data_IF_433848344392
#
_entry.id   IF_433848344392
#
_cell.length_a   1.000
_cell.length_b   1.000
_cell.length_c   1.000
_cell.angle_alpha   90.00
_cell.angle_beta   90.00
_cell.angle_gamma   90.00
#
_symmetry.space_group_name_H-M   'P 1'
#
loop_
_entity.id
_entity.type
_entity.pdbx_description
1 polymer ?
#
# COMPACT_ATOMS: atom_id res chain seq x y z
N UNK A 1 -13.93 -17.48 3.67
CA UNK A 1 -13.16 -17.32 2.42
C UNK A 1 -13.55 -16.09 2.20
N UNK A 2 -13.21 -14.74 2.15
CA UNK A 2 -13.11 -13.84 0.91
C UNK A 2 -12.62 -14.29 -0.13
N UNK A 3 -14.07 -14.43 -1.72
CA UNK A 3 -13.11 -14.32 -2.90
C UNK A 3 -12.17 -13.36 -3.09
N UNK A 4 -11.64 -12.72 -2.96
CA UNK A 4 -10.50 -11.97 -3.10
C UNK A 4 -9.53 -12.75 -2.15
N UNK A 5 -9.30 -13.53 -1.29
CA UNK A 5 -8.20 -14.32 -0.55
C UNK A 5 -8.06 -15.68 -1.64
N UNK A 6 -9.22 -15.79 -2.51
CA UNK A 6 -8.90 -16.87 -3.24
C UNK A 6 -8.04 -16.83 -4.40
N UNK A 7 -8.71 -15.48 -5.01
CA UNK A 7 -8.15 -14.68 -5.92
C UNK A 7 -6.69 -14.53 -5.82
N UNK A 8 -6.09 -14.13 -4.69
CA UNK A 8 -4.71 -13.77 -4.32
C UNK A 8 -3.95 -15.06 -4.33
N UNK A 9 -4.73 -16.20 -4.12
CA UNK A 9 -4.32 -17.37 -3.75
C UNK A 9 -3.81 -17.92 -5.34
N UNK A 10 -4.73 -17.72 -6.18
CA UNK A 10 -4.74 -18.35 -7.58
C UNK A 10 -4.00 -17.35 -8.33
N UNK A 11 -3.61 -15.92 -7.70
CA UNK A 11 -2.66 -15.38 -9.06
C UNK A 11 -1.37 -15.82 -8.61
N UNK A 12 -1.05 -15.85 -6.57
CA UNK A 12 0.31 -15.95 -6.52
C UNK A 12 0.34 -17.82 -7.18
N UNK A 13 -0.19 -18.85 -7.20
CA UNK A 13 -0.19 -20.31 -7.28
C UNK A 13 0.36 -20.34 -9.04
N UNK A 14 -0.47 -19.15 -10.05
CA UNK A 14 -0.01 -19.01 -11.19
C UNK A 14 1.12 -18.42 -11.28
N UNK A 15 1.69 -17.57 -10.56
CA UNK A 15 2.95 -16.50 -10.70
C UNK A 15 4.43 -17.62 -10.13
N UNK A 16 3.97 -18.33 -9.51
CA UNK A 16 5.10 -19.69 -9.21
C UNK A 16 5.16 -20.34 -10.60
N UNK A 17 4.50 -20.53 -11.22
CA UNK A 17 4.24 -21.78 -12.53
C UNK A 17 5.16 -21.16 -13.60
N UNK A 18 5.66 -21.81 -14.15
CA UNK A 18 6.24 -21.24 -15.78
C UNK A 18 4.90 -20.79 -16.59
N UNK A 19 4.21 -19.71 -16.66
CA UNK A 19 3.28 -19.67 -17.17
C UNK A 19 3.60 -19.18 -18.57
N UNK A 20 2.68 -20.01 -19.63
CA UNK A 20 3.05 -19.55 -21.22
C UNK A 20 2.22 -17.94 -21.39
N UNK A 21 3.14 -17.46 -22.41
CA UNK A 21 2.74 -15.89 -22.70
C UNK A 21 1.15 -15.58 -22.40
N UNK A 22 0.47 -16.81 -22.97
CA UNK A 22 -1.07 -16.39 -23.27
C UNK A 22 -1.97 -16.27 -22.33
N UNK A 23 -1.40 -17.10 -21.34
CA UNK A 23 -2.45 -17.30 -19.97
C UNK A 23 -1.68 -16.14 -19.01
N UNK A 24 -0.61 -15.78 -19.43
CA UNK A 24 -0.19 -14.64 -18.26
C UNK A 24 -1.00 -13.24 -18.79
N UNK A 25 -1.33 -12.80 -20.11
CA UNK A 25 -2.20 -12.04 -20.45
C UNK A 25 -3.46 -12.63 -20.16
N UNK A 26 -4.07 -13.25 -20.05
CA UNK A 26 -5.74 -13.26 -19.53
C UNK A 26 -5.33 -13.38 -17.85
N UNK A 27 -4.38 -12.93 -17.12
CA UNK A 27 -3.72 -13.14 -15.99
C UNK A 27 -4.30 -11.54 -15.50
N UNK A 28 -3.21 -10.79 -16.36
CA UNK A 28 -3.13 -9.54 -16.25
C UNK A 28 -4.99 -8.82 -16.50
N UNK A 29 -5.30 -9.24 -17.49
CA UNK A 29 -6.74 -8.51 -17.97
C UNK A 29 -7.84 -9.24 -16.65
N UNK A 30 -7.63 -10.21 -16.05
CA UNK A 30 -8.39 -10.43 -14.99
C UNK A 30 -8.73 -9.68 -13.92
N UNK A 31 -6.70 -9.71 -13.56
CA UNK A 31 -6.35 -8.59 -12.29
C UNK A 31 -6.79 -7.12 -13.30
N UNK A 32 -6.88 -6.63 -13.86
CA UNK A 32 -6.91 -5.07 -14.50
C UNK A 32 -8.87 -5.22 -14.35
N UNK A 33 -9.51 -5.99 -14.41
CA UNK A 33 -10.95 -5.73 -14.47
C UNK A 33 -11.58 -5.98 -12.93
N UNK A 34 -10.60 -6.88 -11.75
CA UNK A 34 -10.76 -6.75 -10.71
C UNK A 34 -10.54 -5.62 -9.85
N UNK A 35 -9.45 -4.47 -10.44
CA UNK A 35 -9.16 -3.02 -9.95
C UNK A 35 -10.06 -2.47 -10.40
N UNK A 36 -10.20 -2.15 -11.71
CA UNK A 36 -11.30 -1.28 -11.97
C UNK A 36 -13.02 -1.52 -11.36
N UNK A 37 -13.46 -2.85 -10.85
CA UNK A 37 -13.99 -3.06 -9.85
C UNK A 37 -14.05 -2.51 -8.16
N UNK A 38 -13.03 -2.21 -8.04
CA UNK A 38 -12.38 -1.57 -6.60
C UNK A 38 -13.01 -2.03 -5.31
N UNK A 39 -12.34 -3.54 -5.40
CA UNK A 39 -13.40 -4.82 -4.82
C UNK A 39 -12.51 -3.72 -3.61
N UNK A 40 -13.24 -4.17 -2.55
CA UNK A 40 -12.35 -4.16 -1.22
C UNK A 40 -13.25 -5.16 0.15
N UNK A 41 -12.73 -5.56 1.18
CA UNK A 41 -13.07 -6.49 2.22
C UNK A 41 -14.73 -5.29 3.02
N UNK A 42 -15.65 -6.44 3.15
CA UNK A 42 -16.54 -5.92 3.99
C UNK A 42 -16.26 -5.17 5.17
N UNK A 43 -14.58 -6.10 5.81
CA UNK A 43 -14.86 -5.65 7.13
C UNK A 43 -14.28 -4.43 7.60
N UNK A 44 -12.94 -4.23 6.98
CA UNK A 44 -12.37 -2.94 6.79
C UNK A 44 -11.82 -1.91 5.89
N UNK A 45 -12.81 -2.50 4.74
CA UNK A 45 -12.42 -1.55 3.12
C UNK A 45 -11.05 -1.81 2.56
N UNK A 46 -10.45 -2.88 3.19
CA UNK A 46 -9.29 -3.13 2.58
C UNK A 46 -9.04 -3.12 1.05
N UNK A 47 -8.70 -2.67 0.22
CA UNK A 47 -8.11 -3.21 -1.17
C UNK A 47 -7.10 -4.52 -0.87
N UNK A 48 -7.34 -5.05 -2.36
CA UNK A 48 -6.32 -5.97 -2.70
C UNK A 48 -4.84 -6.06 -2.42
N UNK A 49 -4.28 -4.49 -2.40
CA UNK A 49 -2.98 -4.26 -2.33
C UNK A 49 -2.94 -4.32 -0.86
N UNK A 50 -3.43 -3.79 0.44
CA UNK A 50 -3.57 -4.14 1.17
C UNK A 50 -3.94 -5.10 2.17
N UNK A 51 -4.01 -6.29 1.24
CA UNK A 51 -4.52 -7.09 1.78
C UNK A 51 -2.82 -8.34 1.63
N UNK A 52 -3.03 -7.99 0.49
CA UNK A 52 -1.18 -8.61 0.00
C UNK A 52 -0.16 -7.81 0.75
N UNK A 53 -0.26 -6.69 1.58
CA UNK A 53 0.54 -5.91 2.66
C UNK A 53 0.43 -6.43 3.79
N UNK A 54 -0.54 -6.88 4.18
CA UNK A 54 -1.50 -7.44 5.41
C UNK A 54 -0.73 -9.13 5.71
N UNK A 55 -0.11 -8.97 7.14
CA UNK A 55 0.07 -10.59 7.49
C UNK A 55 -0.92 -10.92 8.05
N UNK A 56 -2.46 -10.32 8.33
CA UNK A 56 -3.73 -11.22 8.82
C UNK A 56 -3.58 -12.48 7.66
N UNK A 57 -3.51 -13.42 8.61
CA UNK A 57 -3.53 -14.69 8.70
C UNK A 57 -5.19 -14.65 9.38
N UNK A 58 -6.24 -14.82 8.58
CA UNK A 58 -7.17 -15.49 8.87
C UNK A 58 -6.91 -17.05 9.44
N UNK A 59 -7.26 -16.99 10.41
CA UNK A 59 -6.41 -17.98 11.91
C UNK A 59 -6.72 -19.94 10.77
N UNK A 60 -7.32 -19.81 9.90
CA UNK A 60 -7.47 -21.04 9.28
C UNK A 60 -6.89 -21.49 8.11
N UNK A 61 -5.58 -20.21 7.77
CA UNK A 61 -4.73 -20.40 6.43
C UNK A 61 -3.37 -21.58 7.32
N UNK A 62 -2.74 -20.66 8.44
CA UNK A 62 -1.25 -21.30 8.33
C UNK A 62 -0.18 -21.52 7.63
N UNK A 63 -0.36 -21.59 6.54
CA UNK A 63 0.09 -22.17 5.19
C UNK A 63 0.57 -21.34 4.08
N UNK A 64 -0.38 -20.00 4.28
CA UNK A 64 -0.09 -18.73 3.18
C UNK A 64 0.90 -17.54 3.68
N UNK A 65 2.22 -18.03 3.41
CA UNK A 65 3.31 -16.47 3.36
C UNK A 65 3.10 -15.53 2.82
N UNK A 66 2.31 -14.26 3.55
CA UNK A 66 2.23 -13.33 2.29
C UNK A 66 3.28 -12.50 3.40
N UNK A 67 4.09 -11.56 2.17
CA UNK A 67 3.76 -11.08 1.07
C UNK A 67 4.81 -11.14 -0.28
N UNK A 68 4.22 -11.42 -1.03
CA UNK A 68 4.81 -11.61 -2.12
C UNK A 68 5.23 -10.09 -2.82
N UNK A 69 6.48 -9.72 -3.48
CA UNK A 69 7.19 -8.67 -3.63
C UNK A 69 6.27 -8.44 -5.13
N UNK A 70 6.32 -9.93 -5.95
CA UNK A 70 5.77 -10.03 -6.94
C UNK A 70 4.46 -9.98 -7.38
N UNK A 71 4.03 -10.02 -6.42
CA UNK A 71 2.37 -10.19 -6.39
C UNK A 71 2.13 -8.34 -6.37
N UNK A 72 2.99 -7.95 -5.01
CA UNK A 72 2.09 -6.57 -5.24
C UNK A 72 2.77 -5.47 -6.15
N UNK A 73 3.66 -6.09 -7.25
CA UNK A 73 4.52 -5.72 -8.43
C UNK A 73 3.32 -5.58 -9.56
N UNK A 74 3.28 -6.66 -9.60
CA UNK A 74 2.10 -7.65 -10.78
C UNK A 74 0.37 -6.50 -10.23
N UNK A 75 -0.10 -6.05 -9.18
CA UNK A 75 -1.38 -5.80 -9.13
C UNK A 75 -0.83 -4.35 -9.38
N UNK A 76 0.18 -3.32 -8.61
CA UNK A 76 0.74 -2.19 -9.16
C UNK A 76 1.11 -1.84 -10.64
N UNK A 77 1.46 -2.16 -11.49
CA UNK A 77 1.73 -2.90 -13.04
C UNK A 77 0.28 -2.58 -13.27
N UNK A 78 -0.54 -4.00 -13.53
CA UNK A 78 -2.28 -3.79 -14.17
C UNK A 78 -3.06 -2.04 -13.52
N UNK A 79 -2.41 -1.39 -12.69
CA UNK A 79 -2.84 0.13 -12.58
C UNK A 79 -3.60 0.18 -11.00
N UNK A 80 -3.01 -1.07 -10.21
CA UNK A 80 -3.56 -0.60 -8.65
C UNK A 80 -3.26 0.53 -8.20
N UNK A 81 -4.30 1.17 -7.44
CA UNK A 81 -4.00 2.35 -6.94
C UNK A 81 -2.91 2.36 -5.80
N UNK A 82 -1.90 2.91 -5.56
CA UNK A 82 -1.01 2.83 -4.92
C UNK A 82 -1.07 3.77 -3.08
N UNK A 83 -1.97 4.63 -3.59
CA UNK A 83 -2.56 5.10 -2.38
C UNK A 83 -3.70 5.13 -1.82
N UNK A 84 -4.03 3.76 -2.36
CA UNK A 84 -5.64 3.51 -1.93
C UNK A 84 -5.95 3.44 -0.38
N UNK A 85 -6.50 4.11 0.06
CA UNK A 85 -7.27 3.74 1.94
C UNK A 85 -7.77 2.43 2.11
N UNK A 86 -7.73 2.24 3.40
CA UNK A 86 -8.69 1.09 4.05
C UNK A 86 -9.40 1.76 5.03
N UNK A 87 -10.40 1.08 5.80
CA UNK A 87 -11.40 2.10 6.81
C UNK A 87 -10.82 3.35 7.98
N UNK A 88 -9.35 2.67 8.47
CA UNK A 88 -8.39 3.28 9.27
C UNK A 88 -7.90 4.55 8.65
N UNK A 89 -8.11 5.07 6.76
CA UNK A 89 -6.91 5.65 5.98
C UNK A 89 -5.58 5.23 6.46
N UNK A 90 -5.36 3.98 6.43
CA UNK A 90 -4.19 3.72 6.12
C UNK A 90 -3.81 3.17 4.56
N UNK A 91 -2.65 3.54 3.96
CA UNK A 91 -2.14 3.68 3.02
C UNK A 91 -1.36 1.91 3.10
N UNK A 92 -1.49 1.29 2.17
CA UNK A 92 -0.53 0.12 1.78
C UNK A 92 0.59 0.25 2.60
N UNK A 93 0.78 1.03 2.47
CA UNK A 93 2.50 1.24 3.37
C UNK A 93 2.51 1.51 4.52
N UNK A 94 1.48 2.05 5.44
CA UNK A 94 0.99 1.93 6.56
C UNK A 94 1.11 0.20 7.04
N UNK A 95 0.10 -0.74 6.25
CA UNK A 95 0.21 -1.80 6.98
C UNK A 95 1.83 -2.88 6.29
N UNK A 96 2.26 -2.40 5.58
CA UNK A 96 3.58 -3.39 5.48
C UNK A 96 4.70 -2.71 6.14
N UNK A 97 4.37 -1.53 6.73
CA UNK A 97 5.69 -1.73 7.62
C UNK A 97 5.68 -2.28 9.17
N UNK A 98 4.46 -2.60 9.30
CA UNK A 98 3.81 -3.09 10.83
C UNK A 98 4.28 -4.94 10.58
N UNK A 99 4.80 -5.19 9.57
CA UNK A 99 4.71 -6.86 9.48
C UNK A 99 6.28 -7.07 9.98
N UNK A 100 6.15 -7.85 11.13
CA UNK A 100 8.08 -8.41 11.54
C UNK A 100 8.41 -9.64 10.83
N UNK A 101 7.89 -9.99 10.14
CA UNK A 101 8.04 -11.23 9.53
C UNK A 101 8.18 -11.88 8.07
N UNK A 102 8.47 -10.20 7.54
CA UNK A 102 8.79 -10.46 6.52
C UNK A 102 10.26 -9.92 5.44
N UNK A 103 11.00 -11.23 4.88
CA UNK A 103 12.93 -10.54 4.92
C UNK A 103 12.36 -9.78 3.68
N UNK A 104 11.23 -9.50 2.90
CA UNK A 104 11.36 -8.82 2.00
C UNK A 104 10.37 -7.19 2.46
N UNK A 105 10.35 -6.61 2.94
CA UNK A 105 9.63 -5.78 3.58
C UNK A 105 10.20 -4.38 2.72
N UNK A 106 11.65 -4.17 2.97
CA UNK A 106 12.24 -3.44 2.09
C UNK A 106 12.14 -2.59 0.44
N UNK A 107 12.11 -4.48 -0.02
CA UNK A 107 11.64 -4.74 -1.35
C UNK A 107 10.46 -3.99 -1.71
N UNK A 108 9.50 -4.28 -0.96
CA UNK A 108 8.10 -4.25 -0.91
C UNK A 108 8.04 -2.45 -0.96
N UNK A 109 8.40 -1.87 0.11
CA UNK A 109 8.75 -0.01 0.27
C UNK A 109 8.87 0.30 -0.78
N UNK A 110 10.09 -0.32 -1.72
CA UNK A 110 10.89 0.72 -2.94
C UNK A 110 10.37 0.67 -3.90
N UNK A 111 9.46 -0.98 -4.15
CA UNK A 111 8.15 -1.07 -5.10
C UNK A 111 7.37 0.19 -4.77
N UNK A 112 6.45 0.07 -3.62
CA UNK A 112 5.94 1.31 -4.07
C UNK A 112 5.88 2.78 -3.52
N UNK A 113 6.92 2.97 -3.49
CA UNK A 113 7.63 4.24 -3.43
C UNK A 113 8.22 4.63 -5.08
N UNK A 114 8.68 3.68 -5.94
CA UNK A 114 9.11 4.21 -7.22
C UNK A 114 7.54 4.08 -7.98
N UNK A 115 6.20 3.56 -7.49
CA UNK A 115 4.60 3.81 -8.06
C UNK A 115 4.25 5.22 -7.33
N UNK A 116 5.15 5.58 -6.40
CA UNK A 116 4.89 7.01 -5.99
C UNK A 116 4.02 6.87 -4.88
N UNK A 117 4.04 6.03 -4.00
CA UNK A 117 3.69 6.06 -2.42
C UNK A 117 4.16 6.89 -1.95
N UNK A 118 3.28 7.97 -0.87
CA UNK A 118 3.69 8.79 0.00
C UNK A 118 4.01 8.68 1.49
N UNK A 119 5.09 8.94 1.76
CA UNK A 119 5.74 8.33 2.87
C UNK A 119 5.35 9.01 4.13
N UNK A 120 4.40 9.80 3.95
CA UNK A 120 4.07 11.43 5.39
C UNK A 120 2.77 11.60 5.07
N UNK A 121 1.79 10.34 3.82
CA UNK A 121 0.43 10.47 4.58
C UNK A 121 -0.07 9.62 6.07
N UNK A 122 -0.67 10.70 6.41
CA UNK A 122 -0.99 9.96 7.99
C UNK A 122 -2.64 9.27 7.74
N UNK A 123 -2.92 7.98 8.82
CA UNK A 123 -4.04 7.76 9.07
C UNK A 123 -4.98 8.41 9.87
N UNK A 124 -6.35 7.66 9.95
CA UNK A 124 -7.17 8.43 11.12
C UNK A 124 -6.59 8.72 12.46
N UNK A 125 -5.75 8.14 13.14
CA UNK A 125 -4.68 8.35 14.09
C UNK A 125 -3.80 9.49 14.07
N UNK A 126 -3.76 10.13 12.87
CA UNK A 126 -2.44 11.20 12.67
C UNK A 126 -1.11 10.72 12.36
N UNK A 127 -1.10 9.32 12.34
CA UNK A 127 0.15 8.52 12.18
C UNK A 127 1.00 8.67 10.86
N UNK A 128 2.14 8.69 10.08
CA UNK A 128 2.59 8.66 9.42
C UNK A 128 2.81 6.67 9.44
N UNK A 129 3.51 6.10 7.65
CA UNK A 129 3.72 4.99 7.79
C UNK A 129 4.95 4.34 9.05
N UNK A 130 6.02 5.26 8.76
CA UNK A 130 7.30 5.02 9.79
C UNK A 130 7.33 4.84 11.63
N UNK A 131 5.72 5.69 11.87
CA UNK A 131 5.55 5.73 13.31
C UNK A 131 4.91 4.30 13.69
N UNK A 132 4.65 3.34 12.49
CA UNK A 132 4.18 2.48 12.84
C UNK A 132 5.24 1.41 12.95
N UNK A 133 6.26 1.45 12.15
CA UNK A 133 6.98 0.42 12.32
C UNK A 133 7.98 0.05 13.95
N UNK A 134 7.88 -1.57 14.14
CA UNK A 134 7.88 -1.51 15.06
C UNK A 134 9.81 -1.40 15.55
N UNK A 135 9.51 -0.89 17.15
CA UNK A 135 11.28 -0.32 17.65
C UNK A 135 12.34 -1.01 17.06
N UNK A 136 12.15 -2.51 16.82
CA UNK A 136 13.11 -3.61 16.81
C UNK A 136 13.39 -3.18 15.18
N UNK A 137 13.37 -2.76 14.27
CA UNK A 137 13.21 -2.88 13.08
C UNK A 137 13.83 -1.80 12.33
N UNK A 138 15.08 -1.82 13.41
CA UNK A 138 15.81 -0.49 12.97
C UNK A 138 16.23 -0.04 11.36
N UNK A 139 16.45 -1.42 10.33
CA UNK A 139 16.28 -1.56 9.24
C UNK A 139 15.79 -0.90 8.42
N UNK A 140 14.21 -1.07 8.98
CA UNK A 140 13.02 -0.54 8.07
C UNK A 140 13.27 1.43 8.31
N UNK A 141 12.90 1.33 9.46
CA UNK A 141 13.59 2.85 10.34
C UNK A 141 14.22 3.65 9.65
N UNK A 142 14.94 3.21 9.19
CA UNK A 142 16.59 3.54 8.88
C UNK A 142 16.45 4.21 6.93
N UNK A 143 16.13 3.40 6.64
CA UNK A 143 15.45 2.80 5.17
C UNK A 143 14.18 3.98 5.06
N UNK A 144 13.57 3.87 5.37
CA UNK A 144 12.47 5.02 5.32
C UNK A 144 13.25 6.63 5.64
N UNK A 145 13.53 6.87 6.66
CA UNK A 145 14.02 8.42 7.10
C UNK A 145 15.18 8.40 5.96
N UNK A 146 15.97 7.58 5.16
CA UNK A 146 16.72 7.95 3.84
C UNK A 146 15.86 8.33 3.07
N UNK A 147 14.31 7.91 2.25
CA UNK A 147 13.88 7.90 1.36
C UNK A 147 13.02 9.11 1.74
N UNK A 148 12.79 9.48 2.91
CA UNK A 148 12.01 10.61 3.41
C UNK A 148 12.81 11.69 2.94
N UNK A 149 14.17 11.91 3.14
CA UNK A 149 15.01 12.82 2.36
C UNK A 149 14.58 13.21 1.50
N UNK A 150 14.29 12.45 0.77
CA UNK A 150 13.81 12.37 -1.02
C UNK A 150 12.69 13.07 -1.52
N UNK A 151 12.08 14.02 -0.19
CA UNK A 151 10.53 14.96 -0.67
C UNK A 151 9.84 15.23 -2.06
N UNK A 152 9.03 15.01 -2.36
CA UNK A 152 8.42 15.86 -3.33
C UNK A 152 8.18 17.18 -2.74
N UNK A 153 8.43 18.25 -3.32
CA UNK A 153 8.14 19.87 -2.85
C UNK A 153 6.45 19.90 -2.36
N UNK A 154 5.57 19.43 -3.52
CA UNK A 154 4.03 19.41 -2.86
C UNK A 154 3.73 18.73 -1.24
N UNK A 155 5.13 17.86 -1.37
CA UNK A 155 4.62 17.37 0.08
C UNK A 155 5.09 18.11 1.83
N UNK A 156 6.52 18.56 1.28
CA UNK A 156 6.90 19.76 1.79
C UNK A 156 6.05 20.69 2.48
N UNK A 157 5.36 21.11 1.16
CA UNK A 157 4.14 22.24 1.21
C UNK A 157 3.27 22.12 2.31
N UNK A 158 2.64 20.51 1.76
CA UNK A 158 1.30 20.59 2.60
C UNK A 158 1.15 20.16 3.82
N UNK A 159 3.01 19.58 4.34
CA UNK A 159 2.90 19.45 6.03
C UNK A 159 3.52 20.79 6.51
N UNK A 160 3.95 21.82 5.90
CA UNK A 160 4.20 23.34 6.54
C UNK A 160 2.83 23.82 6.23
N UNK A 161 2.07 23.78 5.62
CA UNK A 161 0.86 24.65 6.09
C UNK A 161 0.37 23.58 7.01
N UNK A 162 -0.08 22.58 6.84
CA UNK A 162 -0.52 21.93 8.22
C UNK A 162 0.46 22.32 9.77
N UNK A 163 1.37 21.85 9.95
CA UNK A 163 2.16 22.38 10.61
C UNK A 163 2.43 23.80 11.40
N UNK A 164 2.04 25.05 10.25
CA UNK A 164 2.29 26.41 10.76
C UNK A 164 0.46 27.00 10.46
N UNK A 165 -0.43 25.67 10.31
CA UNK A 165 -1.94 26.09 10.75
C UNK A 165 -2.30 27.26 9.69
N UNK A 166 -1.89 27.40 9.34
CA UNK A 166 -2.56 28.26 8.17
C UNK A 166 -4.03 28.27 7.67
N UNK A 167 -4.56 29.19 6.99
CA UNK A 167 -5.77 29.50 6.48
C UNK A 167 -6.04 28.84 5.19
N UNK A 168 -6.10 27.88 4.55
CA UNK A 168 -5.92 27.50 3.57
C UNK A 168 -7.39 26.73 2.67
N UNK A 169 -8.02 27.08 3.37
CA UNK A 169 -9.72 25.97 2.63
C UNK A 169 -10.33 26.74 2.06
N UNK A 170 -10.20 28.06 1.86
CA UNK A 170 -10.77 29.38 0.80
C UNK A 170 -9.89 29.15 -0.07
N UNK A 171 -8.75 29.27 -0.24
CA UNK A 171 -7.76 29.42 -1.41
C UNK A 171 -6.92 28.45 -2.25
N UNK A 172 -7.69 27.09 -1.68
CA UNK A 172 -7.07 25.79 -2.41
C UNK A 172 -8.37 25.45 -3.31
N UNK A 173 -7.97 24.87 -4.78
CA UNK A 173 -8.98 24.04 -4.39
C UNK A 173 -9.38 22.70 -4.10
N UNK A 174 -10.40 22.02 -4.65
CA UNK A 174 -10.72 20.40 -3.89
C UNK A 174 -9.89 19.70 -3.97
N UNK A 175 -8.83 19.64 -5.14
CA UNK A 175 -7.93 18.59 -5.18
C UNK A 175 -6.79 18.49 -4.34
N UNK A 176 -6.10 20.05 -4.41
CA UNK A 176 -5.26 20.71 -3.18
C UNK A 176 -5.38 20.48 -1.65
N UNK A 177 -6.71 20.91 -1.37
CA UNK A 177 -7.14 20.79 -0.24
C UNK A 177 -7.15 19.09 -0.01
N UNK A 178 -7.83 18.24 -0.47
CA UNK A 178 -7.70 17.25 -0.04
C UNK A 178 -6.11 16.45 0.38
N UNK A 179 -5.66 17.14 -0.80
CA UNK A 179 -3.88 16.45 -0.99
C UNK A 179 -3.46 17.05 0.39
N UNK A 180 -3.63 17.65 1.03
CA UNK A 180 -2.95 18.60 1.90
C UNK A 180 -3.62 18.04 3.21
N UNK A 181 -4.97 17.90 3.64
CA UNK A 181 -5.81 17.30 4.12
C UNK A 181 -4.87 15.62 4.37
N UNK A 182 -4.33 14.63 3.54
CA UNK A 182 -3.38 13.68 3.46
C UNK A 182 -2.54 13.78 4.63
N UNK A 183 -2.00 15.19 4.74
CA UNK A 183 -0.66 15.40 5.75
C UNK A 183 -0.78 15.82 7.07
#
# INVERSE_FOLDING_TARGET
>A
MTIIAQIIFSVNEKIKQEISSNDRQELFQLIRLIIRHEYTTMKDESSLLHLCSSSLTDSFTNEINYPCWMTVRLLLNCGANVEVLDSNKNTPLHIIVQNVSIFNVIIIIDILCNFGAHLDYVNNKGQIPIELVPSFQNEIIQHLKEKMGIRQLKCICAHLIKKERLLYRKFLSTSLFNFVEKH
#
